data_IF_344120372491
#
_entry.id   IF_344120372491
#
_cell.length_a   1.000
_cell.length_b   1.000
_cell.length_c   1.000
_cell.angle_alpha   90.00
_cell.angle_beta   90.00
_cell.angle_gamma   90.00
#
_symmetry.space_group_name_H-M   'P 1'
#
loop_
_entity.id
_entity.type
_entity.pdbx_description
1 polymer ?
#
# COMPACT_ATOMS: atom_id res chain seq x y z
N UNK A 1 -79.84 28.66 -11.07
CA UNK A 1 -78.38 28.50 -10.67
C UNK A 1 -78.68 28.40 -8.99
N UNK A 2 -79.70 29.31 -8.30
CA UNK A 2 -79.91 28.82 -7.11
C UNK A 2 -80.34 27.93 -6.32
N UNK A 3 -81.12 26.68 -7.22
CA UNK A 3 -81.28 25.25 -6.56
C UNK A 3 -80.54 24.62 -6.01
N UNK A 4 -79.79 24.68 -7.45
CA UNK A 4 -78.45 23.72 -6.98
C UNK A 4 -77.54 23.74 -5.74
N UNK A 5 -77.19 25.25 -5.76
CA UNK A 5 -76.79 25.68 -4.21
C UNK A 5 -77.26 25.42 -3.19
N UNK A 6 -78.84 25.25 -3.09
CA UNK A 6 -79.16 25.11 -1.67
C UNK A 6 -79.01 23.73 -1.68
N UNK A 7 -79.40 22.78 -2.74
CA UNK A 7 -79.00 21.36 -2.59
C UNK A 7 -77.70 20.99 -2.16
N UNK A 8 -76.71 21.57 -2.36
CA UNK A 8 -75.35 21.30 -1.94
C UNK A 8 -75.18 21.73 -0.34
N UNK A 9 -75.43 22.97 -0.05
CA UNK A 9 -75.71 23.17 1.14
C UNK A 9 -76.46 22.30 2.12
N UNK A 10 -77.78 21.52 1.77
CA UNK A 10 -78.30 21.01 2.38
C UNK A 10 -77.45 19.58 2.49
N UNK A 11 -77.03 19.33 1.41
CA UNK A 11 -76.76 17.70 1.33
C UNK A 11 -75.35 17.83 2.36
N UNK A 12 -74.51 18.86 2.15
CA UNK A 12 -73.20 19.02 3.16
C UNK A 12 -73.44 19.13 4.69
N UNK A 13 -74.76 19.65 5.60
CA UNK A 13 -75.11 19.86 6.10
C UNK A 13 -76.02 18.24 6.97
N UNK A 14 -76.21 17.24 5.81
CA UNK A 14 -77.02 16.37 6.60
C UNK A 14 -75.98 15.55 6.00
N UNK A 15 -75.32 15.46 5.32
CA UNK A 15 -73.74 14.60 5.46
C UNK A 15 -73.01 15.26 5.52
N UNK A 16 -72.69 15.52 6.46
CA UNK A 16 -71.16 16.14 7.11
C UNK A 16 -70.18 15.64 6.52
N UNK A 17 -68.89 16.07 5.74
CA UNK A 17 -67.57 15.08 5.50
C UNK A 17 -66.89 15.15 7.06
N UNK A 18 -67.40 14.24 8.19
CA UNK A 18 -66.76 14.44 9.41
C UNK A 18 -66.16 12.53 9.17
N UNK A 19 -64.54 13.03 8.92
CA UNK A 19 -64.09 12.02 9.25
C UNK A 19 -64.39 12.27 10.25
N UNK A 20 -64.08 10.75 10.85
CA UNK A 20 -64.07 10.30 12.54
C UNK A 20 -63.07 10.56 12.70
N UNK A 21 -63.01 11.39 14.25
CA UNK A 21 -61.51 10.84 15.15
C UNK A 21 -61.04 10.04 14.95
N UNK A 22 -61.28 8.49 14.76
CA UNK A 22 -60.88 7.39 14.64
C UNK A 22 -59.72 7.31 13.17
N UNK A 23 -60.81 7.54 12.28
CA UNK A 23 -60.37 7.86 10.97
C UNK A 23 -59.23 8.50 10.46
N UNK A 24 -58.88 9.71 11.12
CA UNK A 24 -57.77 11.25 11.93
C UNK A 24 -56.67 10.51 11.92
N UNK A 25 -56.91 9.45 13.44
CA UNK A 25 -55.87 9.00 13.75
C UNK A 25 -55.58 7.90 13.49
N UNK A 26 -56.11 6.78 12.57
CA UNK A 26 -55.26 5.85 11.61
C UNK A 26 -54.68 6.46 10.75
N UNK A 27 -54.75 7.39 9.95
CA UNK A 27 -53.93 8.72 9.26
C UNK A 27 -52.84 8.71 9.74
N UNK A 28 -53.12 9.77 10.90
CA UNK A 28 -51.93 9.61 11.42
C UNK A 28 -50.98 8.51 12.03
N UNK A 29 -51.58 7.72 12.57
CA UNK A 29 -50.98 6.55 12.76
C UNK A 29 -50.23 6.02 11.72
N UNK A 30 -50.63 5.72 10.28
CA UNK A 30 -49.97 4.75 9.29
C UNK A 30 -48.98 6.06 8.74
N UNK A 31 -49.41 7.51 8.58
CA UNK A 31 -47.99 8.74 8.33
C UNK A 31 -47.08 8.65 9.27
N UNK A 32 -47.34 8.27 10.46
CA UNK A 32 -46.03 8.02 11.34
C UNK A 32 -45.11 6.78 11.63
N UNK A 33 -45.71 5.86 11.04
CA UNK A 33 -45.32 4.29 10.72
C UNK A 33 -44.54 4.90 9.14
N UNK A 34 -45.37 5.27 8.38
CA UNK A 34 -44.24 5.45 7.14
C UNK A 34 -43.33 6.33 7.36
N UNK A 35 -42.94 7.21 7.81
CA UNK A 35 -41.93 8.19 8.44
C UNK A 35 -40.85 7.53 8.95
N UNK A 36 -41.33 6.35 10.40
CA UNK A 36 -40.00 5.96 10.36
C UNK A 36 -39.29 4.67 9.82
N UNK A 37 -40.32 4.15 8.79
CA UNK A 37 -40.14 3.27 8.11
C UNK A 37 -39.16 3.54 6.95
N UNK A 38 -39.49 4.70 6.37
CA UNK A 38 -38.76 5.65 5.13
C UNK A 38 -37.39 6.25 6.40
N UNK A 39 -37.22 6.86 7.61
CA UNK A 39 -35.96 6.58 8.04
C UNK A 39 -35.00 5.53 8.10
N UNK A 40 -35.57 4.66 8.94
CA UNK A 40 -34.78 3.36 8.85
C UNK A 40 -34.39 2.92 7.04
N UNK A 41 -35.07 3.07 6.71
CA UNK A 41 -34.34 2.51 4.93
C UNK A 41 -33.13 3.45 4.78
N UNK A 42 -33.22 5.00 5.17
CA UNK A 42 -32.25 5.75 4.72
C UNK A 42 -31.30 4.95 5.44
N UNK A 43 -31.25 4.95 6.56
CA UNK A 43 -29.97 4.55 7.62
C UNK A 43 -29.53 2.84 7.50
N UNK A 44 -30.17 2.13 7.25
CA UNK A 44 -30.11 0.71 6.28
C UNK A 44 -29.21 0.87 5.75
N UNK A 45 -29.47 1.64 4.79
CA UNK A 45 -28.70 1.64 2.91
C UNK A 45 -27.32 2.87 3.67
N UNK A 46 -27.70 3.83 4.62
CA UNK A 46 -26.45 4.62 4.54
C UNK A 46 -25.03 3.45 5.08
N UNK A 47 -25.05 2.89 5.84
CA UNK A 47 -24.97 1.64 6.97
C UNK A 47 -24.18 0.78 5.91
N UNK A 48 -25.58 0.31 4.76
CA UNK A 48 -24.55 -0.85 3.90
C UNK A 48 -23.66 -0.18 2.99
N UNK A 49 -24.15 0.68 2.25
CA UNK A 49 -23.46 1.09 1.38
C UNK A 49 -21.69 2.34 2.35
N UNK A 50 -22.02 2.30 3.45
CA UNK A 50 -20.49 2.75 4.00
C UNK A 50 -19.48 1.51 4.26
N UNK A 51 -20.31 0.42 4.74
CA UNK A 51 -19.31 -1.26 4.93
C UNK A 51 -19.10 -1.42 3.63
N UNK A 52 -19.72 -1.64 2.64
CA UNK A 52 -19.03 -1.98 0.89
C UNK A 52 -18.34 -1.02 0.19
N UNK A 53 -18.30 0.25 1.13
CA UNK A 53 -17.44 1.28 0.75
C UNK A 53 -15.99 1.40 1.37
N UNK A 54 -16.11 0.86 2.38
CA UNK A 54 -15.13 0.68 3.24
C UNK A 54 -14.62 -1.11 2.83
N UNK A 55 -14.83 -2.11 2.58
CA UNK A 55 -14.81 -3.31 2.11
C UNK A 55 -13.79 -2.67 0.72
N UNK A 56 -14.46 -2.35 -0.31
CA UNK A 56 -13.87 -1.97 -1.41
C UNK A 56 -12.45 -0.91 -1.37
N UNK A 57 -12.65 -0.34 -0.70
CA UNK A 57 -11.02 0.23 -0.20
C UNK A 57 -10.05 -0.73 0.48
N UNK A 58 -10.63 -1.53 1.11
CA UNK A 58 -9.43 -2.44 1.69
C UNK A 58 -9.17 -3.40 0.42
N UNK A 59 -9.90 -3.75 -0.21
CA UNK A 59 -9.58 -4.29 -1.29
C UNK A 59 -8.80 -3.72 -2.73
N UNK A 60 -8.71 -2.53 -2.84
CA UNK A 60 -8.01 -1.92 -3.87
C UNK A 60 -6.77 -1.30 -3.10
N UNK A 61 -6.82 -1.39 -1.87
CA UNK A 61 -5.82 -0.95 -1.03
C UNK A 61 -4.90 -2.34 -1.05
N UNK A 62 -5.44 -3.38 -0.91
CA UNK A 62 -4.60 -4.93 -1.00
C UNK A 62 -4.08 -5.45 -2.66
N UNK A 63 -4.62 -4.72 -3.66
CA UNK A 63 -4.26 -5.08 -5.08
C UNK A 63 -3.36 -4.08 -4.89
N UNK A 64 -3.13 -2.90 -4.69
CA UNK A 64 -2.09 -1.75 -4.60
C UNK A 64 -0.93 -2.23 -4.02
N UNK A 65 -0.96 -2.66 -3.04
CA UNK A 65 0.05 -3.72 -2.11
C UNK A 65 1.06 -5.01 -2.80
N UNK A 66 0.19 -5.40 -3.56
CA UNK A 66 0.12 -6.44 -4.38
C UNK A 66 0.71 -6.53 -5.70
N UNK A 67 0.31 -5.17 -6.50
CA UNK A 67 0.99 -4.21 -7.90
C UNK A 67 2.57 -3.99 -7.23
N UNK A 68 2.20 -3.37 -6.18
CA UNK A 68 3.73 -2.94 -5.87
C UNK A 68 4.89 -3.95 -5.49
N UNK A 69 4.39 -5.02 -4.75
CA UNK A 69 5.29 -6.25 -4.05
C UNK A 69 5.75 -7.07 -5.61
N UNK A 70 5.00 -7.43 -6.68
CA UNK A 70 4.74 -7.79 -8.20
C UNK A 70 6.12 -6.99 -9.16
N UNK A 71 6.04 -5.74 -9.05
CA UNK A 71 6.56 -4.70 -9.55
C UNK A 71 8.28 -4.79 -8.93
N UNK A 72 8.50 -5.11 -7.75
CA UNK A 72 9.59 -5.17 -6.83
C UNK A 72 10.75 -6.55 -7.79
N UNK A 73 9.36 -7.70 -7.37
CA UNK A 73 9.84 -9.20 -8.04
C UNK A 73 10.47 -8.54 -9.24
N UNK A 74 9.61 -8.39 -10.30
CA UNK A 74 10.48 -8.04 -11.49
C UNK A 74 11.18 -7.72 -11.45
N UNK A 75 11.42 -6.18 -10.88
CA UNK A 75 13.01 -5.50 -10.82
C UNK A 75 14.41 -6.55 -10.51
N UNK A 76 13.85 -7.47 -9.52
CA UNK A 76 14.68 -8.78 -9.15
C UNK A 76 14.88 -9.97 -10.20
N UNK A 77 14.20 -9.65 -11.13
CA UNK A 77 14.47 -11.16 -12.13
C UNK A 77 15.72 -10.57 -13.17
N UNK A 78 15.90 -9.10 -13.12
CA UNK A 78 17.61 -8.41 -13.44
C UNK A 78 18.66 -8.08 -12.70
N UNK A 79 19.68 -9.29 -12.92
CA UNK A 79 20.56 -9.10 -12.10
C UNK A 79 21.43 -7.41 -12.86
N UNK A 80 21.75 -6.54 -11.66
CA UNK A 80 22.47 -5.48 -12.09
C UNK A 80 23.66 -5.00 -10.95
N UNK A 81 24.89 -4.71 -11.41
CA UNK A 81 25.35 -4.56 -10.85
C UNK A 81 25.11 -3.40 -9.48
N UNK A 82 25.57 -3.80 -8.24
CA UNK A 82 25.20 -2.45 -6.97
C UNK A 82 26.33 -1.25 -6.81
N UNK A 83 27.24 -1.17 -7.69
CA UNK A 83 28.02 -0.68 -7.62
C UNK A 83 28.75 -0.50 -9.04
N UNK A 84 29.70 0.97 -9.36
CA UNK A 84 30.28 0.55 -10.17
C UNK A 84 31.68 -0.05 -9.69
N UNK A 85 32.39 -0.38 -10.39
CA UNK A 85 33.95 -1.34 -10.46
C UNK A 85 34.30 -2.24 -11.17
N UNK A 86 34.79 -3.28 -10.22
CA UNK A 86 35.49 -4.13 -11.34
C UNK A 86 34.91 -5.28 -11.10
N UNK A 87 34.77 -6.78 -11.70
CA UNK A 87 34.19 -7.76 -11.34
C UNK A 87 35.30 -8.73 -10.85
N UNK A 88 35.69 -9.40 -9.29
CA UNK A 88 36.82 -10.10 -9.10
C UNK A 88 36.22 -11.68 -9.28
N UNK A 89 35.48 -11.87 -8.86
CA UNK A 89 34.52 -13.37 -9.21
C UNK A 89 33.34 -13.34 -9.52
N UNK A 90 33.18 -14.30 -10.50
CA UNK A 90 32.02 -14.16 -11.67
C UNK A 90 31.42 -16.07 -11.64
N UNK A 91 30.22 -16.14 -10.97
CA UNK A 91 30.00 -17.86 -11.39
C UNK A 91 29.09 -18.06 -12.64
N UNK A 92 29.83 -18.91 -13.90
CA UNK A 92 29.05 -19.52 -15.06
C UNK A 92 27.69 -19.52 -14.67
N UNK A 93 26.91 -19.07 -15.15
CA UNK A 93 25.41 -20.00 -15.12
C UNK A 93 24.83 -19.97 -16.28
N UNK A 94 24.23 -21.38 -16.65
CA UNK A 94 23.89 -21.87 -17.54
C UNK A 94 21.95 -21.64 -17.76
N UNK A 95 22.24 -21.45 -19.07
CA UNK A 95 20.70 -21.51 -19.60
C UNK A 95 19.55 -22.37 -19.14
N UNK A 96 18.84 -22.22 -18.45
CA UNK A 96 17.78 -23.53 -17.83
C UNK A 96 18.41 -24.01 -16.38
N UNK A 97 19.54 -23.07 -15.41
CA UNK A 97 19.87 -23.69 -14.40
C UNK A 97 18.92 -22.96 -13.51
N UNK A 98 18.76 -23.99 -12.69
CA UNK A 98 18.08 -23.16 -11.50
C UNK A 98 18.76 -22.44 -10.36
N UNK A 99 18.86 -21.10 -10.16
CA UNK A 99 19.37 -20.37 -8.67
C UNK A 99 18.64 -20.38 -7.72
N UNK A 100 19.04 -21.06 -6.96
CA UNK A 100 18.19 -20.47 -5.30
C UNK A 100 18.72 -19.02 -4.60
N UNK A 101 17.68 -18.42 -4.39
CA UNK A 101 17.84 -17.06 -3.11
C UNK A 101 19.47 -17.29 -2.52
N UNK A 102 19.71 -16.06 -2.25
CA UNK A 102 21.13 -15.89 -1.54
C UNK A 102 22.27 -16.56 -2.21
N UNK A 103 21.96 -17.01 -3.30
CA UNK A 103 23.36 -17.30 -3.93
C UNK A 103 24.82 -16.91 -4.39
N UNK A 104 25.60 -16.78 -4.15
CA UNK A 104 26.70 -16.00 -4.76
C UNK A 104 27.01 -15.63 -6.21
N UNK A 105 26.65 -15.12 -7.02
CA UNK A 105 26.98 -14.83 -8.57
C UNK A 105 28.02 -14.38 -9.16
N UNK A 106 28.08 -13.53 -8.19
CA UNK A 106 29.53 -12.09 -8.30
C UNK A 106 29.67 -11.69 -7.54
N UNK A 107 31.09 -11.06 -7.64
CA UNK A 107 31.43 -10.41 -6.25
C UNK A 107 32.50 -9.11 -7.20
N UNK A 108 32.02 -7.50 -6.87
CA UNK A 108 32.21 -6.29 -7.45
C UNK A 108 33.35 -6.31 -6.20
N UNK A 109 34.32 -5.89 -7.02
CA UNK A 109 35.46 -4.84 -6.25
C UNK A 109 35.00 -3.19 -6.42
N UNK A 110 33.83 -2.12 -5.51
CA UNK A 110 33.69 -1.03 -6.01
C UNK A 110 35.38 -0.45 -6.28
N UNK A 111 35.02 0.51 -7.97
CA UNK A 111 35.70 1.78 -7.62
C UNK A 111 36.07 2.95 -6.61
N UNK A 112 37.00 2.92 -5.95
CA UNK A 112 37.05 4.08 -4.96
C UNK A 112 37.99 5.02 -5.29
N UNK A 113 37.95 5.30 -6.59
CA UNK A 113 38.73 6.73 -7.22
C UNK A 113 39.90 6.77 -6.56
N UNK A 114 40.81 5.90 -6.41
CA UNK A 114 42.29 5.97 -6.40
C UNK A 114 42.56 5.84 -4.66
N UNK A 115 41.39 5.20 -3.98
CA UNK A 115 41.57 4.86 -2.39
C UNK A 115 42.00 3.65 -2.26
N UNK A 116 42.94 3.35 -1.65
CA UNK A 116 43.37 2.07 -1.54
C UNK A 116 43.20 1.84 0.40
N UNK A 117 42.48 1.02 0.69
CA UNK A 117 42.62 0.82 1.86
C UNK A 117 43.58 -0.51 2.45
N UNK A 118 44.47 -0.24 2.75
CA UNK A 118 45.56 -0.95 3.67
C UNK A 118 45.54 -1.93 5.02
N UNK A 119 45.49 -2.45 5.38
CA UNK A 119 45.41 -3.52 6.67
C UNK A 119 46.78 -4.04 6.95
N UNK A 120 47.08 -3.53 7.97
CA UNK A 120 48.43 -4.08 8.63
C UNK A 120 48.30 -4.98 9.58
N UNK A 121 48.84 -6.46 9.93
CA UNK A 121 48.68 -6.84 11.42
C UNK A 121 50.03 -6.75 11.85
N UNK A 122 49.41 -5.81 12.88
CA UNK A 122 50.71 -5.78 14.37
C UNK A 122 50.33 -6.56 15.49
N UNK A 123 51.59 -6.93 16.07
CA UNK A 123 51.41 -7.82 16.98
C UNK A 123 51.12 -6.71 18.04
N UNK A 124 50.28 -7.73 19.22
CA UNK A 124 49.50 -7.47 20.51
C UNK A 124 50.57 -6.24 21.30
N UNK A 125 51.79 -6.85 21.36
CA UNK A 125 52.86 -6.09 22.31
C UNK A 125 53.19 -4.85 21.57
N UNK A 126 53.38 -4.47 20.16
CA UNK A 126 53.83 -2.72 19.30
C UNK A 126 52.68 -2.22 19.31
N UNK A 127 51.45 -2.51 19.26
CA UNK A 127 49.94 -2.00 19.20
C UNK A 127 50.21 -0.66 20.30
N UNK A 128 50.86 -0.95 21.79
CA UNK A 128 50.77 0.18 22.29
C UNK A 128 51.77 1.46 22.04
N UNK A 129 52.60 1.25 20.93
CA UNK A 129 53.31 1.58 20.62
C UNK A 129 53.07 2.82 19.33
N UNK A 130 52.21 2.26 18.68
CA UNK A 130 51.52 3.23 17.38
C UNK A 130 50.23 4.47 17.78
N UNK A 131 50.80 5.38 17.45
CA UNK A 131 49.64 7.17 17.80
C UNK A 131 48.78 7.23 16.38
N UNK A 132 47.94 8.00 16.36
CA UNK A 132 47.62 8.41 15.30
C UNK A 132 48.07 9.65 14.14
N UNK A 133 49.18 10.06 14.79
CA UNK A 133 50.25 10.95 14.27
C UNK A 133 51.12 10.25 13.49
N UNK A 134 51.18 9.35 14.00
CA UNK A 134 52.30 8.23 12.65
C UNK A 134 52.34 8.78 11.42
N UNK A 135 53.29 8.67 10.52
CA UNK A 135 53.57 8.40 9.27
C UNK A 135 53.69 7.46 8.87
N UNK A 136 52.85 6.72 7.90
CA UNK A 136 52.87 5.37 6.99
C UNK A 136 53.31 5.40 5.93
N UNK A 137 54.64 4.83 6.00
CA UNK A 137 55.21 4.78 4.16
C UNK A 137 54.58 3.04 3.65
N UNK A 138 53.52 2.91 2.52
CA UNK A 138 53.88 1.91 1.85
C UNK A 138 55.02 1.78 0.90
N UNK A 139 55.89 0.72 0.64
CA UNK A 139 56.66 0.10 -0.43
C UNK A 139 55.63 -0.67 -1.03
N UNK A 140 55.33 -0.61 -2.73
CA UNK A 140 55.14 -2.01 -3.11
C UNK A 140 56.97 -2.60 -4.00
N UNK A 141 57.27 -3.41 -3.65
CA UNK A 141 58.10 -4.28 -4.04
C UNK A 141 57.33 -5.07 -5.76
N UNK A 142 58.19 -4.40 -6.72
CA UNK A 142 57.53 -5.20 -8.18
C UNK A 142 58.54 -6.25 -8.13
N UNK A 143 57.59 -7.29 -7.91
CA UNK A 143 58.20 -8.81 -8.65
C UNK A 143 57.87 -8.72 -10.26
N UNK A 144 58.92 -7.82 -10.90
CA UNK A 144 59.56 -8.31 -12.70
C UNK A 144 59.45 -9.56 -12.57
N UNK A 145 58.82 -10.84 -12.16
CA UNK A 145 59.18 -12.32 -12.38
C UNK A 145 58.72 -12.67 -13.11
N UNK A 146 59.17 -12.64 -14.57
CA UNK A 146 58.99 -13.45 -15.36
C UNK A 146 57.91 -14.19 -16.00
N UNK A 147 57.25 -14.01 -16.78
CA UNK A 147 56.00 -14.93 -18.02
C UNK A 147 56.69 -14.83 -18.87
N UNK A 148 57.21 -16.15 -19.20
CA UNK A 148 56.90 -16.55 -20.98
C UNK A 148 56.09 -16.29 -21.75
#
# INVERSE_FOLDING_TARGET
METYRFQYEVATKLFPQTISKMELQDAENNFNKSKIEFENFISDNLVKYSEELDYNNSVVSEIEANIERLKVQLKQTVLKSTCEGYIEELQVINSGESIIAESKIARIIPENNGKLNVYINVNAQDIAELHDEDEFTLSLESRADHVL
#
